data_IF_379315638220
#
_entry.id   IF_379315638220
#
_cell.length_a   1.000
_cell.length_b   1.000
_cell.length_c   1.000
_cell.angle_alpha   90.00
_cell.angle_beta   90.00
_cell.angle_gamma   90.00
#
_symmetry.space_group_name_H-M   'P 1'
#
loop_
_entity.id
_entity.type
_entity.pdbx_description
1 polymer ?
#
# COMPACT_ATOMS: atom_id res chain seq x y z
N UNK A 1 5.86 -5.67 -11.68
CA UNK A 1 5.43 -6.16 -10.58
C UNK A 1 6.63 -6.74 -9.91
N UNK A 2 7.44 -7.39 -10.69
CA UNK A 2 8.69 -7.84 -10.20
C UNK A 2 9.30 -7.10 -9.25
N UNK A 3 9.74 -6.01 -10.09
CA UNK A 3 10.35 -4.94 -9.18
C UNK A 3 9.85 -4.68 -7.81
N UNK A 4 8.63 -4.62 -7.47
CA UNK A 4 7.70 -4.45 -6.19
C UNK A 4 8.46 -5.51 -5.18
N UNK A 5 8.62 -6.88 -5.51
CA UNK A 5 8.89 -7.70 -5.51
C UNK A 5 10.04 -7.70 -4.66
N UNK A 6 11.09 -7.15 -5.34
CA UNK A 6 12.36 -7.14 -4.97
C UNK A 6 12.93 -6.40 -4.28
N UNK A 7 11.91 -4.89 -4.77
CA UNK A 7 12.22 -3.96 -3.85
C UNK A 7 11.67 -4.07 -1.93
N UNK A 8 10.60 -4.46 -1.40
CA UNK A 8 9.70 -4.81 -0.60
C UNK A 8 11.05 -6.35 0.48
N UNK A 9 10.92 -7.02 -0.68
CA UNK A 9 12.49 -8.24 -0.38
C UNK A 9 13.39 -7.36 0.54
N UNK A 10 14.04 -6.28 -0.45
CA UNK A 10 15.43 -5.80 -0.05
C UNK A 10 14.98 -4.57 1.57
N UNK A 11 14.42 -3.91 1.06
CA UNK A 11 13.61 -2.76 2.11
C UNK A 11 13.10 -3.16 3.52
N UNK A 12 12.47 -4.75 3.27
CA UNK A 12 11.98 -5.16 4.21
C UNK A 12 12.87 -6.33 4.99
N UNK A 13 13.54 -7.05 4.16
CA UNK A 13 14.52 -7.82 4.87
C UNK A 13 13.63 -9.35 4.95
N UNK A 14 12.58 -9.11 3.91
CA UNK A 14 12.02 -10.67 3.88
C UNK A 14 11.64 -11.30 3.00
N UNK A 15 11.39 -12.58 2.86
CA UNK A 15 11.05 -13.34 1.38
C UNK A 15 9.74 -13.07 1.04
N UNK A 16 9.58 -12.32 -0.14
CA UNK A 16 8.25 -11.98 -0.72
C UNK A 16 7.65 -13.01 -1.91
N UNK A 17 6.68 -13.56 -1.78
CA UNK A 17 6.23 -14.94 -3.10
C UNK A 17 4.74 -13.75 -3.88
N UNK A 18 5.07 -13.83 -5.29
CA UNK A 18 3.84 -13.28 -6.11
C UNK A 18 3.16 -14.64 -5.80
N UNK A 19 1.34 -13.82 -6.08
CA UNK A 19 0.18 -15.15 -6.08
C UNK A 19 -0.68 -14.13 -7.56
N UNK A 20 -1.15 -15.28 -8.09
CA UNK A 20 -1.75 -15.08 -9.70
C UNK A 20 -2.77 -13.54 -9.34
N UNK A 21 -3.00 -12.98 -10.28
CA UNK A 21 -4.19 -11.90 -10.14
C UNK A 21 -5.15 -12.46 -10.08
N UNK A 22 -5.80 -11.56 -9.45
CA UNK A 22 -7.53 -11.59 -9.33
C UNK A 22 -7.96 -10.76 -10.08
N UNK A 23 -9.24 -11.15 -10.32
CA UNK A 23 -10.34 -10.32 -11.58
C UNK A 23 -10.94 -9.26 -10.82
N UNK A 24 -11.24 -8.22 -11.13
CA UNK A 24 -12.08 -7.18 -10.13
C UNK A 24 -13.02 -7.25 -10.71
N UNK A 25 -14.28 -7.51 -9.28
CA UNK A 25 -15.53 -7.83 -9.83
C UNK A 25 -16.01 -6.14 -10.07
N UNK A 26 -16.93 -6.15 -11.01
CA UNK A 26 -17.82 -4.59 -11.44
C UNK A 26 -18.21 -4.26 -10.22
N UNK A 27 -19.30 -4.96 -9.86
CA UNK A 27 -19.86 -4.88 -8.50
C UNK A 27 -19.23 -4.26 -7.32
N UNK A 28 -17.78 -4.00 -7.54
CA UNK A 28 -17.17 -3.18 -6.37
C UNK A 28 -16.88 -1.91 -6.93
N UNK A 29 -17.41 -1.50 -8.37
CA UNK A 29 -17.02 -0.33 -8.65
C UNK A 29 -18.24 0.40 -8.85
N UNK A 30 -18.00 2.08 -8.01
CA UNK A 30 -18.79 2.83 -7.50
C UNK A 30 -18.98 4.04 -9.17
N UNK A 31 -20.01 3.58 -10.01
CA UNK A 31 -19.34 4.30 -11.64
C UNK A 31 -20.10 6.35 -10.91
N UNK A 32 -20.67 6.54 -9.66
CA UNK A 32 -20.89 7.81 -9.87
C UNK A 32 -19.26 9.04 -8.82
N UNK A 33 -18.66 7.83 -8.99
CA UNK A 33 -17.05 8.24 -8.40
C UNK A 33 -15.60 7.96 -9.28
N UNK A 34 -16.12 7.16 -10.30
CA UNK A 34 -15.37 6.14 -10.83
C UNK A 34 -14.32 5.52 -10.12
N UNK A 35 -14.46 5.22 -9.01
CA UNK A 35 -13.60 4.17 -8.07
C UNK A 35 -14.35 2.84 -8.03
N UNK A 36 -13.23 2.13 -7.31
CA UNK A 36 -13.70 1.57 -6.45
C UNK A 36 -13.80 1.27 -4.82
N UNK A 37 -14.51 0.28 -4.36
CA UNK A 37 -14.59 0.58 -2.69
C UNK A 37 -12.97 -0.13 -1.95
N UNK A 38 -12.27 0.16 -1.96
CA UNK A 38 -11.05 -0.33 -0.91
C UNK A 38 -10.95 -1.40 -0.29
N UNK A 39 -12.30 -1.02 0.83
CA UNK A 39 -13.12 -2.33 2.15
C UNK A 39 -13.44 -3.84 0.73
N UNK A 40 -13.75 -3.71 -0.08
CA UNK A 40 -14.20 -4.68 -0.56
C UNK A 40 -13.12 -5.96 -1.29
N UNK A 41 -11.46 -5.13 -1.71
CA UNK A 41 -10.37 -5.42 -1.96
C UNK A 41 -10.03 -6.32 -0.90
N UNK A 42 -9.69 -5.66 0.58
CA UNK A 42 -9.32 -6.20 1.98
C UNK A 42 -10.24 -7.48 1.89
N UNK A 43 -11.46 -7.16 2.36
CA UNK A 43 -12.40 -8.74 2.01
C UNK A 43 -12.17 -9.75 1.25
N UNK A 44 -11.70 -9.51 -0.07
CA UNK A 44 -11.17 -10.36 -0.96
C UNK A 44 -9.78 -10.96 -0.66
N UNK A 45 -8.78 -10.33 -0.39
CA UNK A 45 -7.59 -10.85 0.16
C UNK A 45 -7.67 -11.36 1.38
N UNK A 46 -8.90 -11.25 2.36
CA UNK A 46 -9.15 -11.81 3.87
C UNK A 46 -9.27 -13.88 2.89
N UNK A 47 -10.01 -13.81 2.34
CA UNK A 47 -10.53 -15.24 1.45
C UNK A 47 -9.47 -15.92 1.12
N UNK A 48 -7.93 -15.52 0.96
CA UNK A 48 -7.09 -15.84 0.10
C UNK A 48 -6.51 -16.63 1.18
N UNK A 49 -6.28 -18.17 1.05
CA UNK A 49 -5.89 -19.29 1.85
C UNK A 49 -4.48 -18.75 1.70
N UNK A 50 -4.22 -18.48 3.13
CA UNK A 50 -2.58 -18.58 4.38
C UNK A 50 -1.74 -19.65 4.28
N UNK A 51 -0.33 -20.26 3.93
CA UNK A 51 -0.01 -20.97 4.28
C UNK A 51 0.98 -20.73 5.44
N UNK A 52 0.89 -19.78 5.56
CA UNK A 52 1.95 -18.74 7.49
C UNK A 52 1.23 -17.68 7.37
N UNK A 53 1.17 -16.98 8.99
CA UNK A 53 0.57 -16.08 9.32
C UNK A 53 1.13 -14.65 8.56
N UNK A 54 1.61 -14.73 7.51
CA UNK A 54 2.00 -13.39 6.76
C UNK A 54 1.26 -12.78 6.75
N UNK A 55 1.38 -11.35 5.90
CA UNK A 55 0.58 -10.65 5.87
C UNK A 55 0.22 -10.65 3.95
N UNK A 56 -0.73 -10.39 3.39
CA UNK A 56 -1.01 -10.06 2.29
C UNK A 56 -1.18 -8.09 1.83
N UNK A 57 -0.47 -8.23 0.56
CA UNK A 57 -0.67 -7.29 -0.12
C UNK A 57 -1.05 -7.07 -1.06
N UNK A 58 -2.24 -6.29 -1.48
CA UNK A 58 -2.41 -6.47 -2.67
C UNK A 58 -2.45 -5.34 -3.66
N UNK A 59 -2.31 -4.98 -4.75
CA UNK A 59 -1.78 -3.89 -5.27
C UNK A 59 -2.69 -3.96 -6.59
N UNK A 60 -3.22 -2.95 -6.73
CA UNK A 60 -4.53 -2.54 -7.22
C UNK A 60 -4.15 -1.32 -8.27
N UNK A 61 -4.19 -1.27 -10.10
CA UNK A 61 -3.76 -0.29 -10.93
C UNK A 61 -5.56 0.28 -11.25
N UNK A 62 -6.17 0.82 -10.01
CA UNK A 62 -7.56 1.04 -10.13
C UNK A 62 -7.14 2.00 -8.97
N UNK A 63 -8.45 3.27 -9.43
CA UNK A 63 -8.89 4.28 -7.99
C UNK A 63 -9.22 3.85 -6.89
N UNK A 64 -9.01 4.08 -6.23
CA UNK A 64 -9.78 3.31 -4.83
C UNK A 64 -10.22 4.64 -3.43
N UNK A 65 -11.47 4.02 -2.69
CA UNK A 65 -11.68 5.11 -1.93
C UNK A 65 -12.16 4.06 -0.78
N UNK A 66 -12.50 4.86 0.68
CA UNK A 66 -13.02 4.64 1.84
C UNK A 66 -14.11 5.18 2.35
N UNK A 67 -14.95 4.69 2.92
CA UNK A 67 -16.15 5.68 3.36
C UNK A 67 -15.11 6.57 4.17
N UNK A 68 -16.22 7.62 3.79
CA UNK A 68 -15.93 9.18 4.83
C UNK A 68 -14.55 9.66 3.85
N UNK A 69 -14.10 8.81 2.61
CA UNK A 69 -12.57 9.51 1.99
C UNK A 69 -12.81 9.93 0.77
N UNK A 70 -12.25 10.94 0.28
CA UNK A 70 -12.20 11.03 -1.27
C UNK A 70 -11.55 10.23 -1.96
N UNK A 71 -10.29 9.57 -1.59
CA UNK A 71 -9.50 8.23 -2.31
C UNK A 71 -8.56 8.20 -1.48
N UNK A 72 -7.65 7.29 -1.33
CA UNK A 72 -6.92 6.17 -0.73
C UNK A 72 -5.63 5.94 -1.79
N UNK A 73 -4.61 6.22 -0.96
CA UNK A 73 -3.45 5.69 -1.60
C UNK A 73 -3.34 4.37 -1.21
N UNK A 74 -3.54 3.88 0.15
CA UNK A 74 -4.17 2.75 0.46
C UNK A 74 -4.79 2.29 1.37
N UNK A 75 -5.06 0.90 2.12
CA UNK A 75 -5.94 0.83 3.07
C UNK A 75 -5.42 -0.51 3.79
N UNK A 76 -5.09 -0.24 4.99
CA UNK A 76 -5.06 -1.78 5.79
C UNK A 76 -5.79 -2.33 6.88
N UNK A 77 -5.80 -3.61 6.92
CA UNK A 77 -6.69 -4.48 7.95
C UNK A 77 -5.57 -4.83 9.00
N UNK A 78 -5.53 -4.56 9.63
CA UNK A 78 -4.34 -4.96 11.06
C UNK A 78 -4.84 -6.26 11.77
N UNK A 79 -6.09 -6.61 11.73
CA UNK A 79 -6.78 -7.97 11.97
C UNK A 79 -6.50 -8.61 11.82
N UNK A 80 -6.62 -8.45 10.41
CA UNK A 80 -6.66 -10.11 9.21
C UNK A 80 -5.34 -9.88 8.74
N UNK A 81 -4.78 -8.73 8.48
CA UNK A 81 -3.24 -8.93 8.28
C UNK A 81 -3.24 -8.84 6.58
N UNK A 82 -4.45 -7.70 6.22
CA UNK A 82 -4.21 -7.88 4.65
C UNK A 82 -3.97 -6.12 4.43
N UNK A 83 -3.49 -5.73 3.10
CA UNK A 83 -3.03 -4.32 3.03
C UNK A 83 -3.25 -4.40 1.18
N UNK A 84 -3.88 -3.21 1.07
CA UNK A 84 -4.14 -2.78 -0.53
C UNK A 84 -3.13 -1.40 -0.66
N UNK A 85 -2.67 -1.59 -2.05
CA UNK A 85 -1.99 -0.19 -2.42
C UNK A 85 -2.74 -0.12 -3.50
N UNK A 86 -3.35 1.35 -3.99
CA UNK A 86 -3.51 1.92 -5.35
C UNK A 86 -2.92 2.54 -5.63
N UNK A 87 -2.62 2.17 -7.15
CA UNK A 87 -1.50 2.66 -8.03
C UNK A 87 -1.72 3.94 -8.97
N UNK A 88 -3.53 4.60 -9.39
CA UNK A 88 -3.33 5.79 -10.12
C UNK A 88 -2.66 6.51 -9.99
N UNK A 89 -2.87 6.82 -8.57
CA UNK A 89 -2.78 8.36 -7.79
C UNK A 89 -1.26 8.75 -7.56
N UNK A 90 -0.10 7.54 -8.04
CA UNK A 90 0.92 8.02 -7.45
C UNK A 90 1.89 7.86 -8.76
N UNK A 91 0.86 7.94 -10.18
CA UNK A 91 1.51 8.28 -11.28
C UNK A 91 1.87 9.31 -11.38
N UNK A 92 2.35 10.15 -12.14
CA UNK A 92 2.26 11.69 -12.38
C UNK A 92 1.69 11.90 -13.77
N UNK A 93 1.16 11.38 -14.75
CA UNK A 93 -0.13 11.32 -15.76
C UNK A 93 -1.48 11.19 -15.24
N UNK A 94 -1.68 10.93 -13.75
CA UNK A 94 -2.86 11.09 -13.26
C UNK A 94 -2.95 12.85 -12.94
N UNK A 95 -2.19 13.43 -13.21
CA UNK A 95 -2.23 14.77 -12.87
C UNK A 95 -2.22 15.62 -14.27
N UNK A 96 -1.83 15.01 -15.08
CA UNK A 96 -1.67 15.57 -16.32
C UNK A 96 -0.04 15.96 -16.39
N UNK A 97 0.84 15.71 -15.82
CA UNK A 97 2.36 15.48 -15.57
C UNK A 97 3.02 14.12 -16.45
N UNK A 98 4.53 14.58 -17.05
CA UNK A 98 5.11 14.38 -17.53
C UNK A 98 5.50 12.45 -16.46
N UNK A 99 5.30 11.32 -16.94
CA UNK A 99 5.56 10.56 -15.92
C UNK A 99 7.33 10.11 -15.90
N UNK A 100 7.03 10.26 -14.48
CA UNK A 100 8.89 9.53 -14.44
C UNK A 100 8.28 8.46 -13.34
N UNK A 101 8.96 7.25 -14.31
CA UNK A 101 8.82 5.52 -13.49
C UNK A 101 9.84 5.06 -12.03
N UNK A 102 10.65 5.86 -12.35
CA UNK A 102 11.59 6.06 -10.54
C UNK A 102 10.72 6.62 -9.44
N UNK A 103 10.38 7.88 -9.91
CA UNK A 103 9.15 8.52 -8.64
C UNK A 103 8.06 7.47 -8.37
N UNK A 104 6.93 7.11 -9.47
CA UNK A 104 6.51 6.17 -9.21
C UNK A 104 6.94 4.82 -8.25
N UNK A 105 7.84 4.59 -9.16
CA UNK A 105 8.24 3.14 -7.76
C UNK A 105 8.65 3.36 -6.85
N UNK A 106 9.12 4.58 -6.16
CA UNK A 106 9.31 4.91 -5.09
C UNK A 106 8.19 5.63 -3.84
N UNK A 107 7.04 5.88 -5.07
CA UNK A 107 5.93 6.21 -4.05
C UNK A 107 5.23 4.75 -3.86
N UNK A 108 4.97 4.19 -5.00
CA UNK A 108 4.10 2.90 -4.86
C UNK A 108 5.18 2.09 -3.67
N UNK A 109 6.46 2.06 -3.95
CA UNK A 109 7.44 1.27 -2.34
C UNK A 109 7.00 1.71 -1.28
N UNK A 110 6.80 3.25 -0.62
CA UNK A 110 6.66 4.11 0.30
C UNK A 110 5.05 3.65 0.86
N UNK A 111 4.33 3.64 0.06
CA UNK A 111 3.27 3.19 -0.16
C UNK A 111 2.47 1.51 0.72
N UNK A 112 3.36 0.95 0.05
CA UNK A 112 3.41 -0.70 0.17
C UNK A 112 4.01 -1.30 1.31
N UNK A 113 5.05 -0.32 1.64
CA UNK A 113 5.66 -0.31 3.03
C UNK A 113 4.82 0.18 4.44
N UNK A 114 4.32 1.30 4.13
CA UNK A 114 3.45 1.76 4.89
C UNK A 114 1.91 0.87 5.35
N UNK A 115 1.42 0.28 4.24
CA UNK A 115 0.22 -0.60 4.51
C UNK A 115 0.59 -1.92 5.38
N UNK A 116 1.73 -2.27 4.83
CA UNK A 116 2.39 -3.94 5.45
C UNK A 116 3.02 -3.40 7.00
N UNK A 117 3.21 -2.01 7.04
CA UNK A 117 3.47 -1.45 8.46
C UNK A 117 2.11 -1.86 9.42
N UNK A 118 0.79 -1.36 8.73
CA UNK A 118 -0.09 -1.42 9.77
C UNK A 118 -0.68 -2.99 9.84
N UNK A 119 -0.34 -3.66 8.62
CA UNK A 119 -0.54 -5.16 9.25
C UNK A 119 0.21 -5.46 10.12
N UNK A 120 1.55 -5.14 10.32
CA UNK A 120 2.53 -5.68 11.38
C UNK A 120 1.92 -5.03 12.73
N UNK A 121 0.82 -3.99 12.97
CA UNK A 121 0.74 -3.58 14.19
C UNK A 121 1.35 -1.98 14.74
N UNK A 122 1.64 -1.45 13.26
CA UNK A 122 2.00 0.26 13.34
C UNK A 122 1.20 1.22 13.31
N UNK A 123 0.87 1.67 14.23
CA UNK A 123 -0.03 2.78 14.04
C UNK A 123 1.09 4.26 13.33
N UNK A 124 0.12 5.21 12.72
CA UNK A 124 1.18 6.35 12.42
C UNK A 124 2.22 7.03 13.53
N UNK A 125 3.37 7.79 12.52
CA UNK A 125 4.06 7.91 13.27
C UNK A 125 4.59 9.53 13.17
N UNK A 126 5.24 10.05 14.31
CA UNK A 126 5.02 11.67 14.24
C UNK A 126 6.45 11.94 13.48
N UNK A 127 7.33 10.99 13.40
CA UNK A 127 8.55 11.17 12.67
C UNK A 127 8.34 11.33 11.21
N UNK A 128 8.22 12.87 10.48
CA UNK A 128 7.42 12.83 9.22
C UNK A 128 9.28 12.50 7.97
N UNK A 129 10.09 11.31 8.60
CA UNK A 129 10.64 10.87 7.78
C UNK A 129 10.47 9.38 7.46
N UNK A 130 10.36 8.63 8.64
CA UNK A 130 9.30 7.89 8.52
C UNK A 130 8.57 7.29 7.32
N UNK A 131 8.43 5.89 7.65
CA UNK A 131 7.49 5.31 6.41
C UNK A 131 5.57 5.68 6.58
N UNK A 132 5.83 4.89 8.23
CA UNK A 132 4.89 5.50 9.25
C UNK A 132 4.20 6.90 9.03
N UNK A 133 4.61 7.90 8.53
CA UNK A 133 4.07 9.08 8.67
C UNK A 133 2.71 9.01 7.62
N UNK A 134 1.61 9.54 8.36
CA UNK A 134 0.41 9.61 7.24
C UNK A 134 0.61 10.47 6.44
N UNK A 135 0.26 10.36 5.17
CA UNK A 135 0.96 10.71 4.01
C UNK A 135 -0.89 11.39 3.38
N UNK A 136 -1.44 12.66 3.38
CA UNK A 136 -2.64 12.79 2.90
C UNK A 136 -2.48 13.52 1.21
N UNK A 137 -1.17 13.99 0.84
CA UNK A 137 -1.15 14.05 -0.43
C UNK A 137 0.55 13.52 -0.83
N UNK A 138 0.29 13.70 -2.40
CA UNK A 138 1.81 13.07 -2.48
C UNK A 138 3.42 13.49 -1.96
N UNK A 139 3.14 15.10 -1.65
CA UNK A 139 4.36 15.67 -1.14
C UNK A 139 5.07 15.36 0.09
N UNK A 140 3.50 14.74 0.69
CA UNK A 140 3.80 14.00 2.29
C UNK A 140 5.04 12.36 1.91
N UNK A 141 4.09 11.80 1.00
CA UNK A 141 4.81 10.63 0.68
C UNK A 141 6.31 11.01 0.10
N UNK A 142 6.52 11.84 -0.77
CA UNK A 142 8.02 11.96 -1.59
C UNK A 142 8.85 12.20 -0.53
N UNK A 143 8.71 13.30 0.82
CA UNK A 143 9.25 13.79 1.27
C UNK A 143 9.75 12.51 2.38
N UNK A 144 8.73 11.55 2.60
CA UNK A 144 9.14 10.52 3.67
C UNK A 144 9.91 9.66 3.29
N UNK A 145 10.86 8.59 3.89
CA UNK A 145 11.46 7.87 3.53
C UNK A 145 11.31 6.51 3.07
N UNK A 146 11.53 5.27 2.57
CA UNK A 146 10.63 3.72 2.44
C UNK A 146 11.00 2.91 3.57
N UNK A 147 11.86 3.72 4.67
CA UNK A 147 12.64 2.58 5.72
C UNK A 147 11.32 3.10 7.39
N UNK A 148 11.13 2.21 8.25
CA UNK A 148 10.97 2.97 9.30
C UNK A 148 11.77 3.58 10.23
N UNK A 149 11.60 4.04 11.09
CA UNK A 149 12.97 4.83 11.96
C UNK A 149 12.50 3.74 13.09
N UNK A 150 13.98 4.19 13.90
CA UNK A 150 14.12 2.97 15.12
C UNK A 150 13.33 2.85 15.95
N UNK A 151 12.30 3.42 16.77
CA UNK A 151 11.20 3.07 16.89
C UNK A 151 10.34 2.12 16.22
N UNK A 152 9.69 2.80 15.56
CA UNK A 152 8.98 1.85 14.57
C UNK A 152 9.69 0.52 14.16
N UNK A 153 11.00 0.26 13.99
CA UNK A 153 11.88 -0.86 14.01
C UNK A 153 12.16 -1.53 15.11
N UNK A 154 12.16 -1.51 16.46
CA UNK A 154 11.60 -1.58 17.85
C UNK A 154 10.40 -2.84 17.74
N UNK A 155 9.57 -2.13 17.47
CA UNK A 155 7.96 -1.96 17.70
C UNK A 155 7.95 -4.00 16.98
N UNK A 156 7.99 -3.73 15.38
CA UNK A 156 7.72 -5.44 14.87
C UNK A 156 9.34 -5.77 14.89
N UNK A 157 10.48 -5.74 15.49
CA UNK A 157 11.40 -6.63 16.24
C UNK A 157 12.32 -6.80 14.19
N UNK A 158 12.06 -5.70 13.60
CA UNK A 158 13.09 -5.98 12.28
C UNK A 158 14.02 -4.59 12.45
N UNK A 159 15.27 -5.43 11.86
CA UNK A 159 16.53 -4.95 11.99
C UNK A 159 16.64 -3.89 11.36
#
# INVERSE_FOLDING_TARGET
MLWLKSALTDTLNCDVSLRDSISLPSEWYNSARGQYCGVDFLRALEHIPRKDYGPILGVADVNCYACGLNFVFGLADPYTGVALVALPRLRQSFYGLAEDEELFRQRALKEAVHELGHTLGLGHCTDTLCVMHFSNMLNDTDRKSANYCELCKRKIGVK
#
